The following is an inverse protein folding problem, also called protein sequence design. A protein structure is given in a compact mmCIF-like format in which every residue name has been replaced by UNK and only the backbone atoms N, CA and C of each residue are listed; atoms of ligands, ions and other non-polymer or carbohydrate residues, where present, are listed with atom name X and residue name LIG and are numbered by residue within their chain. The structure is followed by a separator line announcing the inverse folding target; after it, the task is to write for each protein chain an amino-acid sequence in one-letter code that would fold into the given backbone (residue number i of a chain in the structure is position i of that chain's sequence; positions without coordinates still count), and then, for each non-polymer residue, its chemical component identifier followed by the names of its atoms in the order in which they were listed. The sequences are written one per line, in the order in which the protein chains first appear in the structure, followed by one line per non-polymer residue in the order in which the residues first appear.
data_IF_147300643150
#
_entry.id   IF_147300643150
#
_cell.length_a   1.000
_cell.length_b   1.000
_cell.length_c   1.000
_cell.angle_alpha   90.00
_cell.angle_beta   90.00
_cell.angle_gamma   90.00
#
_symmetry.space_group_name_H-M   'P 1'
#
loop_
_entity.id
_entity.type
_entity.pdbx_description
1 polymer ?
#
# COMPACT_ATOMS: atom_id res chain seq x y z
N UNK A 1 1.89 -0.17 18.75
CA UNK A 1 2.37 -1.10 17.46
C UNK A 1 2.05 -0.21 16.27
N UNK A 2 2.56 1.14 16.47
CA UNK A 2 2.58 1.84 14.93
C UNK A 2 3.57 2.07 14.64
N UNK A 3 5.07 2.36 15.24
CA UNK A 3 6.37 2.14 14.65
C UNK A 3 6.54 0.90 13.23
N UNK A 4 6.43 -1.11 14.29
CA UNK A 4 6.66 -1.69 13.74
C UNK A 4 5.70 -1.66 11.90
N UNK A 5 4.30 -1.14 11.82
CA UNK A 5 3.42 -0.82 11.27
C UNK A 5 4.06 -0.19 9.59
N UNK A 6 4.77 1.46 10.25
CA UNK A 6 5.37 2.18 9.05
C UNK A 6 6.39 1.56 8.82
N UNK A 7 7.83 0.55 9.57
CA UNK A 7 8.60 0.60 8.58
C UNK A 7 8.13 -1.03 7.90
N UNK A 8 7.41 -1.62 8.27
CA UNK A 8 6.81 -2.41 7.26
C UNK A 8 6.38 -2.42 5.82
N UNK A 9 5.23 -1.24 5.87
CA UNK A 9 5.21 -0.16 4.50
C UNK A 9 6.65 0.61 4.16
N UNK A 10 7.58 0.59 4.52
CA UNK A 10 8.36 1.57 4.07
C UNK A 10 9.25 0.44 3.23
N UNK A 11 9.24 -0.96 3.59
CA UNK A 11 9.59 -1.85 3.03
C UNK A 11 9.04 -2.01 1.90
N UNK A 12 7.53 -2.43 1.97
CA UNK A 12 6.54 -2.55 1.18
C UNK A 12 6.90 -2.36 -0.56
N UNK A 13 7.45 -0.26 -0.16
CA UNK A 13 7.69 -0.05 -1.04
C UNK A 13 8.56 -0.43 -2.04
N UNK A 14 9.58 -0.69 -1.75
CA UNK A 14 11.21 -1.36 -1.90
C UNK A 14 10.53 -2.95 -2.58
N UNK A 15 9.35 -3.61 -1.92
CA UNK A 15 9.63 -5.17 -1.93
C UNK A 15 8.57 -4.71 -3.56
N UNK A 16 7.87 -4.42 -3.51
CA UNK A 16 6.43 -4.20 -4.81
C UNK A 16 7.78 -3.49 -6.07
N UNK A 17 8.43 -2.23 -6.49
CA UNK A 17 9.11 -1.91 -6.78
C UNK A 17 10.56 -3.52 -7.43
N UNK A 18 10.65 -4.01 -6.45
CA UNK A 18 11.61 -5.21 -6.52
C UNK A 18 10.54 -6.61 -7.49
N UNK A 19 9.03 -5.90 -7.30
CA UNK A 19 8.34 -7.23 -8.11
C UNK A 19 7.91 -8.67 -7.07
N UNK A 20 8.37 -8.23 -5.56
CA UNK A 20 8.34 -9.37 -4.88
C UNK A 20 7.00 -9.56 -4.23
N UNK A 21 6.03 -10.91 -4.74
CA UNK A 21 4.36 -11.13 -4.12
C UNK A 21 4.04 -11.09 -2.53
N UNK A 22 3.15 -10.79 -2.46
CA UNK A 22 2.54 -10.50 -1.26
C UNK A 22 2.95 -11.74 -0.65
N UNK A 23 2.83 -12.97 -0.66
CA UNK A 23 3.12 -13.91 0.28
C UNK A 23 4.31 -13.94 0.59
N UNK A 24 5.45 -13.67 -0.35
CA UNK A 24 6.68 -13.96 0.08
C UNK A 24 6.95 -12.94 0.72
N UNK A 25 6.54 -11.35 0.48
CA UNK A 25 6.76 -9.95 1.53
C UNK A 25 6.46 -10.50 2.84
N UNK A 26 5.50 -11.02 3.29
CA UNK A 26 4.69 -11.63 4.65
C UNK A 26 5.86 -12.57 5.29
N UNK A 27 5.67 -13.48 4.30
CA UNK A 27 7.11 -14.68 4.93
C UNK A 27 8.22 -13.85 5.20
N UNK A 28 8.99 -13.26 4.24
CA UNK A 28 10.49 -12.01 4.83
C UNK A 28 10.21 -11.34 5.56
N UNK A 29 9.01 -10.64 6.12
CA UNK A 29 8.61 -9.74 7.04
C UNK A 29 8.25 -10.98 8.67
N UNK A 30 8.15 -11.82 8.34
CA UNK A 30 8.02 -12.78 10.12
C UNK A 30 9.00 -13.06 10.15
N UNK A 31 9.68 -14.04 9.31
CA UNK A 31 11.24 -14.16 9.66
C UNK A 31 12.60 -12.72 10.65
N UNK A 32 11.89 -11.57 9.83
CA UNK A 32 12.77 -10.03 10.00
C UNK A 32 11.89 -10.03 11.16
N UNK A 33 11.20 -10.32 12.17
CA UNK A 33 10.31 -10.08 13.34
C UNK A 33 9.31 -8.84 13.05
N UNK A 34 9.29 -8.35 11.84
CA UNK A 34 8.65 -7.31 11.57
C UNK A 34 6.80 -7.74 11.01
N UNK A 35 6.31 -8.71 11.50
CA UNK A 35 5.10 -9.05 11.74
C UNK A 35 4.54 -8.42 12.23
N UNK A 36 2.98 -7.98 11.73
CA UNK A 36 1.61 -8.06 12.67
C UNK A 36 0.64 -8.78 12.26
N UNK A 37 -0.83 -8.13 11.96
CA UNK A 37 -1.92 -8.80 11.91
C UNK A 37 -1.75 -9.42 10.51
N UNK A 38 -1.80 -10.67 9.65
CA UNK A 38 -1.81 -10.54 8.47
C UNK A 38 -2.80 -10.22 7.49
N UNK A 39 -3.67 -9.87 7.94
CA UNK A 39 -4.99 -9.46 7.44
C UNK A 39 -4.94 -8.13 6.43
N UNK A 40 -4.15 -6.89 7.77
CA UNK A 40 -4.03 -5.41 8.04
C UNK A 40 -2.29 -5.62 7.20
N UNK A 41 -1.52 -6.38 7.28
CA UNK A 41 -0.25 -6.26 6.01
C UNK A 41 -0.98 -6.71 5.09
N UNK A 42 -1.48 -7.54 4.39
CA UNK A 42 -2.76 -8.14 3.28
C UNK A 42 -3.12 -6.30 2.47
N UNK A 43 -3.74 -5.91 3.46
CA UNK A 43 -4.64 -4.69 3.22
C UNK A 43 -3.72 -3.63 2.95
N UNK A 44 -2.70 -3.43 3.56
CA UNK A 44 -1.84 -2.44 3.33
C UNK A 44 -0.96 -2.56 2.38
N UNK A 45 -0.18 -3.66 2.26
CA UNK A 45 0.37 -4.26 0.51
C UNK A 45 -0.36 -3.81 -0.62
N UNK A 46 -2.05 -4.35 -0.61
CA UNK A 46 -2.23 -3.95 -1.98
C UNK A 46 -2.69 -2.45 -1.96
N UNK A 47 -2.71 -1.71 -0.76
CA UNK A 47 -3.04 -0.17 -0.96
C UNK A 47 -1.33 0.65 -1.33
N UNK A 48 -0.42 0.13 -0.91
CA UNK A 48 0.76 0.53 -1.56
C UNK A 48 1.14 -0.04 -2.92
N UNK A 49 0.76 -1.30 -3.43
CA UNK A 49 0.49 -1.50 -4.71
C UNK A 49 -0.08 -0.56 -5.45
N UNK A 50 -1.39 -0.16 -5.10
CA UNK A 50 -2.55 1.32 -6.11
C UNK A 50 -1.70 2.37 -6.06
N UNK A 51 -1.46 2.61 -5.02
CA UNK A 51 -0.35 4.09 -5.05
C UNK A 51 0.36 3.94 -6.09
N UNK A 52 1.36 3.17 -6.02
CA UNK A 52 2.57 2.52 -7.15
C UNK A 52 2.34 2.77 -8.48
N UNK A 53 1.33 2.04 -8.43
CA UNK A 53 0.17 2.00 -9.70
C UNK A 53 -0.30 3.33 -10.47
N UNK A 54 -0.95 4.14 -9.88
CA UNK A 54 -1.33 5.48 -9.76
C UNK A 54 -0.54 6.09 -10.05
N UNK A 55 0.98 5.93 -9.43
CA UNK A 55 1.79 7.17 -9.41
C UNK A 55 2.75 6.89 -11.14
N UNK A 56 3.19 5.23 -11.11
CA UNK A 56 3.77 5.11 -12.30
C UNK A 56 2.53 5.00 -13.48
N UNK A 57 1.61 4.90 -13.23
CA UNK A 57 -0.01 4.97 -14.74
C UNK A 57 0.01 7.38 -14.95
N UNK A 58 0.46 7.47 -13.49
CA UNK A 58 0.63 9.39 -13.94
C UNK A 58 1.69 9.91 -14.49
N UNK A 59 3.04 9.07 -14.36
CA UNK A 59 4.37 9.04 -14.59
C UNK A 59 4.51 8.89 -16.47
N UNK A 60 3.14 8.01 -16.60
CA UNK A 60 3.21 7.88 -18.23
C UNK A 60 1.61 8.50 -19.31
N UNK A 61 1.00 8.68 -18.12
CA UNK A 61 -0.16 9.78 -18.38
C UNK A 61 0.10 11.22 -18.44
N UNK A 62 0.25 11.83 -19.55
CA UNK A 62 0.61 12.92 -19.99
C UNK A 62 -0.32 13.89 -19.23
N UNK A 63 0.87 15.20 -18.86
CA UNK A 63 0.40 16.09 -18.18
C UNK A 63 -0.78 16.99 -17.65
N UNK A 64 -1.99 17.06 -18.38
CA UNK A 64 -3.33 17.35 -18.97
C UNK A 64 -4.76 16.25 -17.89
N UNK A 65 -3.86 15.38 -17.60
CA UNK A 65 -5.17 14.34 -17.02
C UNK A 65 -4.53 14.17 -15.15
N UNK A 66 -5.30 15.10 -14.76
CA UNK A 66 -5.33 14.54 -13.32
C UNK A 66 -6.51 13.51 -12.94
N UNK A 67 -5.95 12.69 -12.40
CA UNK A 67 -7.26 11.63 -12.63
C UNK A 67 -8.12 12.45 -10.92
N UNK A 68 -9.34 12.67 -10.86
CA UNK A 68 -10.31 13.47 -10.06
C UNK A 68 -10.47 12.55 -9.06
N UNK A 69 -10.34 13.13 -8.00
CA UNK A 69 -10.52 12.22 -6.89
C UNK A 69 -11.49 11.29 -6.34
N UNK A 70 -11.41 10.08 -5.67
CA UNK A 70 -12.12 9.30 -5.57
C UNK A 70 -12.57 10.06 -4.54
N UNK A 71 -14.00 9.85 -4.44
CA UNK A 71 -15.34 11.04 -3.27
C UNK A 71 -14.87 9.53 -2.37
N UNK A 72 -14.32 9.70 -1.22
CA UNK A 72 -14.42 8.72 -0.23
C UNK A 72 -15.60 9.43 0.77
N UNK A 73 -16.96 9.09 0.38
CA UNK A 73 -18.12 9.72 1.23
C UNK A 73 -18.65 8.43 1.69
N UNK A 74 -18.22 8.63 2.67
CA UNK A 74 -18.45 7.27 3.84
C UNK A 74 -18.61 8.13 5.36
N UNK A 75 -19.38 9.11 4.82
CA UNK A 75 -19.95 9.87 6.45
C UNK A 75 -21.44 10.23 6.40
N UNK A 76 -22.25 9.32 6.06
CA UNK A 76 -23.66 9.38 6.89
C UNK A 76 -23.68 8.72 7.84
N UNK A 77 -23.58 10.26 9.23
CA UNK A 77 -24.04 9.80 10.69
C UNK A 77 -25.04 11.54 10.48
N UNK A 78 -25.97 11.30 10.44
CA UNK A 78 -26.76 12.72 10.90
C UNK A 78 -27.88 12.17 11.00
N UNK A 79 -28.58 12.07 12.64
CA UNK A 79 -29.46 11.95 13.40
C UNK A 79 -30.12 10.90 12.94
#
# INVERSE_FOLDING_TARGET
MGIVRAETIARMRIAFREGVSASRFIRDMKEVGLSYRRTDMLADYRSVAGLERVEGALRYVRKDRYPTEKNYCCRCVGD
#
